data_IF_198324666340
#
_entry.id   IF_198324666340
#
_cell.length_a   1.000
_cell.length_b   1.000
_cell.length_c   1.000
_cell.angle_alpha   90.00
_cell.angle_beta   90.00
_cell.angle_gamma   90.00
#
_symmetry.space_group_name_H-M   'P 1'
#
loop_
_entity.id
_entity.type
_entity.pdbx_description
1 polymer ?
#
# COMPACT_ATOMS: atom_id res chain seq x y z
N UNK A 1 54.99 -33.40 6.08
CA UNK A 1 53.86 -33.01 5.60
C UNK A 1 53.26 -31.75 5.74
N UNK A 2 53.29 -30.62 5.02
CA UNK A 2 52.95 -29.10 5.44
C UNK A 2 50.87 -29.02 5.03
N UNK A 3 50.95 -28.97 5.94
CA UNK A 3 49.15 -29.06 6.23
C UNK A 3 49.19 -27.28 5.37
N UNK A 4 48.58 -27.20 4.32
CA UNK A 4 47.99 -25.90 3.54
C UNK A 4 46.96 -25.62 4.59
N UNK A 5 47.86 -24.21 5.29
CA UNK A 5 46.31 -23.57 5.75
C UNK A 5 45.90 -22.53 4.73
N UNK A 6 44.29 -22.82 4.66
CA UNK A 6 43.37 -22.01 3.61
C UNK A 6 43.47 -20.47 4.20
N UNK A 7 43.81 -19.90 3.55
CA UNK A 7 43.86 -18.15 4.07
C UNK A 7 42.10 -18.15 4.43
N UNK A 8 41.91 -17.30 5.15
CA UNK A 8 41.19 -16.85 5.99
C UNK A 8 40.44 -15.63 5.43
N UNK A 9 39.49 -15.64 4.80
CA UNK A 9 38.87 -14.08 3.80
C UNK A 9 38.26 -13.23 4.96
N UNK A 10 38.99 -12.06 5.14
CA UNK A 10 37.89 -11.20 6.96
C UNK A 10 37.42 -9.98 5.46
N UNK A 11 36.23 -9.69 6.89
CA UNK A 11 35.71 -8.34 6.13
C UNK A 11 36.53 -7.10 6.74
N UNK A 12 35.41 -6.29 5.83
CA UNK A 12 36.16 -4.44 5.59
C UNK A 12 36.38 -4.08 6.90
N UNK A 13 36.03 -4.55 8.14
CA UNK A 13 36.97 -4.75 9.44
C UNK A 13 37.84 -5.20 10.00
N UNK A 14 38.81 -6.05 8.94
CA UNK A 14 39.94 -6.56 9.35
C UNK A 14 39.97 -7.75 10.72
N UNK A 15 38.67 -8.41 10.95
CA UNK A 15 38.57 -8.89 11.93
C UNK A 15 37.50 -9.85 12.43
N UNK A 16 36.46 -9.95 11.86
CA UNK A 16 35.48 -10.72 11.37
C UNK A 16 35.60 -11.82 10.38
N UNK A 17 34.85 -12.61 10.39
CA UNK A 17 35.20 -13.97 8.91
C UNK A 17 34.57 -13.39 7.98
N UNK A 18 35.04 -13.45 6.61
CA UNK A 18 34.00 -12.84 5.58
C UNK A 18 32.76 -13.51 5.16
N UNK A 19 32.75 -14.69 5.85
CA UNK A 19 31.45 -15.71 5.50
C UNK A 19 30.41 -15.84 6.98
N UNK A 20 30.66 -14.74 7.95
CA UNK A 20 30.34 -14.27 8.88
C UNK A 20 29.35 -13.13 9.03
N UNK A 21 30.73 -11.87 8.19
CA UNK A 21 30.18 -10.57 7.53
C UNK A 21 29.23 -10.77 6.71
N UNK A 22 29.11 -11.88 5.55
CA UNK A 22 28.40 -11.88 4.57
C UNK A 22 26.89 -12.62 5.28
N UNK A 23 26.67 -12.76 6.63
CA UNK A 23 25.52 -13.34 7.22
C UNK A 23 24.39 -12.10 7.23
N UNK A 24 23.07 -12.54 7.49
CA UNK A 24 22.02 -11.58 7.88
C UNK A 24 22.22 -11.20 8.83
N UNK A 25 22.45 -9.40 9.12
CA UNK A 25 22.56 -8.53 10.42
C UNK A 25 22.03 -7.72 10.41
N UNK A 26 20.63 -7.79 10.63
CA UNK A 26 19.39 -7.33 10.93
C UNK A 26 19.27 -5.78 11.77
N UNK A 27 20.25 -6.29 12.74
CA UNK A 27 20.68 -5.44 13.80
C UNK A 27 22.16 -5.18 14.10
N UNK A 28 23.16 -5.68 13.18
CA UNK A 28 24.31 -5.72 13.84
C UNK A 28 24.88 -4.11 13.60
N UNK A 29 26.27 -3.62 13.78
CA UNK A 29 26.82 -2.32 14.04
C UNK A 29 27.27 -2.14 12.11
N UNK A 30 26.56 -3.04 10.95
CA UNK A 30 26.42 -2.53 9.36
C UNK A 30 28.02 -2.18 9.02
N UNK A 31 28.01 -2.40 7.82
CA UNK A 31 29.11 -1.80 6.81
C UNK A 31 30.30 -0.96 8.31
N UNK A 32 31.52 -1.49 8.45
CA UNK A 32 32.36 -0.47 8.64
C UNK A 32 31.67 0.09 10.10
N UNK A 33 30.78 -0.51 10.99
CA UNK A 33 30.56 0.28 12.22
C UNK A 33 29.62 1.57 12.03
N UNK A 34 28.50 1.51 10.96
CA UNK A 34 27.74 2.97 10.82
C UNK A 34 26.66 2.81 11.56
N UNK A 35 25.70 1.89 12.15
CA UNK A 35 25.15 1.31 12.74
C UNK A 35 25.49 1.09 14.23
N UNK A 36 26.98 1.08 14.46
CA UNK A 36 27.22 0.64 16.07
C UNK A 36 26.37 1.24 17.08
N UNK A 37 26.08 2.92 16.77
CA UNK A 37 25.41 3.68 17.67
C UNK A 37 23.83 3.87 17.35
N UNK A 38 23.31 3.28 16.77
CA UNK A 38 22.07 3.04 16.58
C UNK A 38 21.17 2.09 17.39
N UNK A 39 20.73 3.02 18.49
CA UNK A 39 19.82 1.60 19.32
C UNK A 39 18.66 2.36 19.28
N UNK A 40 17.69 1.53 18.65
CA UNK A 40 16.02 2.62 18.71
C UNK A 40 15.59 2.05 19.40
N UNK A 41 14.77 2.93 20.23
CA UNK A 41 13.70 3.13 21.31
C UNK A 41 12.53 1.85 21.47
N UNK A 42 12.87 1.20 22.35
CA UNK A 42 11.09 0.17 21.92
C UNK A 42 10.18 1.12 22.11
N UNK A 43 9.24 1.23 21.09
CA UNK A 43 7.74 2.03 20.23
C UNK A 43 7.25 1.32 19.73
N UNK A 44 5.94 1.85 20.23
CA UNK A 44 4.66 1.25 19.69
C UNK A 44 4.90 1.94 18.24
N UNK A 45 4.25 0.77 17.19
CA UNK A 45 4.18 1.50 15.71
C UNK A 45 3.67 2.86 15.50
N UNK A 46 2.49 3.38 16.45
CA UNK A 46 2.17 4.63 16.24
C UNK A 46 2.78 5.85 16.84
N UNK A 47 3.44 5.80 18.15
CA UNK A 47 4.78 6.68 18.86
C UNK A 47 5.77 6.55 17.79
N UNK A 48 6.86 5.64 16.93
CA UNK A 48 7.34 5.94 15.93
C UNK A 48 6.94 6.83 14.70
N UNK A 49 5.93 6.58 14.23
CA UNK A 49 4.79 7.12 12.79
C UNK A 49 4.03 8.52 13.08
N UNK A 50 3.35 8.41 14.17
CA UNK A 50 2.89 9.96 14.25
C UNK A 50 3.79 10.99 13.95
N UNK A 51 4.65 11.37 15.02
CA UNK A 51 5.61 12.58 14.63
C UNK A 51 6.12 12.90 13.53
N UNK A 52 6.15 12.07 12.36
CA UNK A 52 6.41 12.38 10.82
C UNK A 52 5.45 12.16 9.81
N UNK A 53 4.10 11.38 10.19
CA UNK A 53 3.12 11.12 9.59
C UNK A 53 2.68 12.08 8.82
N UNK A 54 2.47 13.50 9.09
CA UNK A 54 1.86 14.34 8.43
C UNK A 54 2.76 15.02 7.11
N UNK A 55 3.88 15.08 7.05
CA UNK A 55 5.06 15.01 6.53
C UNK A 55 5.29 14.37 5.62
N UNK A 56 5.51 12.74 6.02
CA UNK A 56 5.48 11.64 4.82
C UNK A 56 3.76 11.90 3.74
N UNK A 57 2.98 12.24 4.76
CA UNK A 57 1.58 12.47 3.77
C UNK A 57 2.04 13.17 2.65
N UNK A 58 2.46 14.79 3.30
CA UNK A 58 2.49 15.58 2.31
C UNK A 58 3.63 15.31 1.48
N UNK A 59 4.56 14.73 1.53
CA UNK A 59 5.41 14.38 0.49
C UNK A 59 4.93 13.07 -0.36
N UNK A 60 4.12 12.09 0.09
CA UNK A 60 3.59 11.44 -0.93
C UNK A 60 2.85 11.78 -1.80
N UNK A 61 1.58 12.99 -1.44
CA UNK A 61 1.31 13.88 -2.54
C UNK A 61 1.60 14.48 -3.28
N UNK A 62 2.85 15.28 -2.77
CA UNK A 62 3.57 16.02 -3.62
C UNK A 62 4.16 14.92 -4.72
N UNK A 63 4.41 13.23 -4.40
CA UNK A 63 4.87 12.50 -5.49
C UNK A 63 3.94 12.11 -6.08
N UNK A 64 2.47 12.12 -5.71
CA UNK A 64 1.93 11.02 -7.10
C UNK A 64 1.67 12.73 -7.61
N UNK A 65 1.48 14.01 -7.25
CA UNK A 65 1.16 15.04 -8.34
C UNK A 65 2.31 15.36 -9.36
N UNK A 66 3.61 15.26 -9.01
CA UNK A 66 4.96 15.74 -9.78
C UNK A 66 5.40 14.38 -10.30
N UNK A 67 4.62 13.31 -10.16
CA UNK A 67 5.99 11.94 -10.95
C UNK A 67 4.54 10.93 -11.38
N UNK A 68 4.37 10.92 -12.86
CA UNK A 68 3.77 9.68 -13.71
C UNK A 68 3.65 8.55 -13.11
N UNK A 69 4.92 8.01 -12.73
CA UNK A 69 4.78 6.43 -12.41
C UNK A 69 4.57 6.54 -11.16
N UNK A 70 4.53 7.42 -9.85
CA UNK A 70 3.60 7.36 -8.58
C UNK A 70 1.92 7.80 -8.92
N UNK A 71 1.67 8.69 -9.63
CA UNK A 71 0.39 8.46 -10.37
C UNK A 71 0.04 7.54 -10.53
N UNK A 72 0.50 6.75 -11.90
CA UNK A 72 0.40 5.74 -12.23
C UNK A 72 0.16 4.42 -11.37
N UNK A 73 0.95 4.20 -10.51
CA UNK A 73 0.88 3.62 -8.96
C UNK A 73 -0.65 3.75 -8.72
N UNK A 74 -0.68 4.55 -8.03
CA UNK A 74 -1.96 4.79 -7.53
C UNK A 74 -3.18 4.52 -8.02
N UNK A 75 -3.31 4.76 -9.82
CA UNK A 75 -4.66 4.82 -9.98
C UNK A 75 -4.58 2.85 -10.65
N UNK A 76 -3.46 2.42 -10.67
CA UNK A 76 -3.37 0.90 -10.99
C UNK A 76 -4.03 0.03 -9.71
N UNK A 77 -3.60 0.72 -8.38
CA UNK A 77 -4.06 0.00 -7.12
C UNK A 77 -5.18 0.53 -7.27
N UNK A 78 -5.78 1.53 -7.75
CA UNK A 78 -7.35 1.52 -6.95
C UNK A 78 -8.11 0.68 -8.23
N UNK A 79 -7.96 0.64 -9.63
CA UNK A 79 -8.15 0.01 -10.19
C UNK A 79 -7.98 -1.41 -10.05
N UNK A 80 -7.34 -2.07 -9.04
CA UNK A 80 -7.19 -3.34 -8.65
C UNK A 80 -8.14 -3.86 -7.26
N UNK A 81 -8.70 -2.62 -6.99
CA UNK A 81 -9.78 -2.77 -5.70
C UNK A 81 -10.68 -2.39 -6.17
N UNK A 82 -11.25 -1.60 -6.76
CA UNK A 82 -12.40 -1.23 -7.27
C UNK A 82 -13.03 -2.37 -8.34
N UNK A 83 -12.20 -2.17 -9.52
CA UNK A 83 -12.66 -2.67 -10.62
C UNK A 83 -12.79 -1.31 -11.37
N UNK A 84 -13.29 -1.35 -12.71
CA UNK A 84 -13.34 -0.37 -13.65
C UNK A 84 -14.18 0.57 -13.70
N UNK A 85 -15.45 0.29 -12.61
CA UNK A 85 -16.82 1.15 -12.56
C UNK A 85 -17.18 0.35 -10.68
N UNK A 86 -17.81 1.82 -10.37
CA UNK A 86 -18.42 1.31 -9.05
C UNK A 86 -20.20 1.03 -9.05
N UNK A 87 -20.01 -0.49 -9.59
CA UNK A 87 -21.22 -1.23 -9.14
C UNK A 87 -21.92 -1.30 -7.47
N UNK A 88 -23.18 -0.51 -7.65
CA UNK A 88 -23.79 -0.72 -6.83
C UNK A 88 -24.83 -2.09 -6.88
N UNK A 89 -24.92 -3.17 -5.48
CA UNK A 89 -25.21 -4.22 -5.21
C UNK A 89 -26.50 -4.36 -4.21
N UNK A 90 -27.81 -3.59 -4.68
CA UNK A 90 -28.98 -3.75 -3.82
C UNK A 90 -30.16 -4.67 -3.68
N UNK A 91 -30.55 -4.87 -2.76
CA UNK A 91 -31.51 -5.94 -2.80
C UNK A 91 -32.90 -5.86 -2.47
N UNK A 92 -33.75 -4.84 -3.14
CA UNK A 92 -35.26 -4.44 -2.08
C UNK A 92 -35.79 -5.65 -1.98
N UNK A 93 -36.88 -5.84 -0.74
CA UNK A 93 -37.27 -6.58 -1.09
C UNK A 93 -38.96 -6.45 -1.30
N UNK A 94 -39.35 -6.79 -2.39
CA UNK A 94 -40.62 -6.58 -2.79
C UNK A 94 -41.66 -6.92 -2.55
N UNK A 95 -41.47 -8.23 -2.02
CA UNK A 95 -42.67 -8.54 -0.72
C UNK A 95 -42.84 -7.83 0.37
N UNK A 96 -41.88 -6.88 0.92
CA UNK A 96 -42.19 -5.46 2.39
C UNK A 96 -42.63 -4.65 1.47
N UNK A 97 -42.47 -4.19 0.61
CA UNK A 97 -42.70 -2.59 -0.21
C UNK A 97 -43.91 -2.76 -0.88
N UNK A 98 -44.29 -4.29 -1.13
CA UNK A 98 -45.62 -4.65 -1.82
C UNK A 98 -46.08 -4.17 -2.86
N UNK A 99 -45.24 -4.17 -3.33
CA UNK A 99 -45.18 -4.07 -5.26
C UNK A 99 -44.88 -5.25 -5.94
N UNK A 100 -45.34 -5.35 -7.18
CA UNK A 100 -44.40 -6.47 -7.97
C UNK A 100 -43.57 -6.70 -8.19
N UNK A 101 -43.38 -8.00 -8.73
CA UNK A 101 -42.08 -8.73 -8.91
C UNK A 101 -41.47 -7.97 -9.89
N UNK A 102 -42.06 -7.62 -11.24
CA UNK A 102 -42.01 -6.98 -12.49
C UNK A 102 -41.85 -5.55 -12.14
N UNK A 103 -42.13 -4.82 -10.92
CA UNK A 103 -42.47 -3.44 -11.04
C UNK A 103 -40.90 -3.54 -10.56
N UNK A 104 -40.84 -4.07 -8.69
CA UNK A 104 -39.05 -4.26 -8.47
C UNK A 104 -37.99 -4.37 -9.59
N UNK A 105 -38.37 -4.92 -10.20
CA UNK A 105 -36.99 -5.13 -11.33
C UNK A 105 -36.92 -3.57 -12.31
N UNK A 106 -38.33 -3.14 -12.90
CA UNK A 106 -37.97 -2.04 -13.16
C UNK A 106 -37.33 -0.63 -12.16
N UNK A 107 -37.78 -0.67 -11.07
CA UNK A 107 -37.26 0.22 -10.05
C UNK A 107 -35.51 0.19 -9.95
N UNK A 108 -35.08 -1.76 -9.80
CA UNK A 108 -33.80 -1.89 -9.44
C UNK A 108 -33.21 -1.53 -10.75
N UNK A 109 -33.41 -1.49 -11.87
CA UNK A 109 -32.67 -0.74 -12.97
C UNK A 109 -32.24 0.05 -13.35
N UNK A 110 -33.92 1.27 -12.91
CA UNK A 110 -33.65 2.81 -13.03
C UNK A 110 -32.74 2.93 -11.36
N UNK A 111 -32.57 2.61 -10.45
CA UNK A 111 -31.89 2.91 -9.21
C UNK A 111 -30.18 2.85 -9.96
N UNK A 112 -29.95 1.02 -10.87
CA UNK A 112 -28.59 1.34 -10.97
C UNK A 112 -28.01 1.56 -12.14
N UNK A 113 -29.06 2.44 -13.21
CA UNK A 113 -28.60 3.14 -13.98
C UNK A 113 -27.99 4.81 -13.28
N UNK A 114 -29.05 5.59 -12.76
CA UNK A 114 -28.97 6.71 -11.95
C UNK A 114 -27.56 6.35 -10.88
N UNK A 115 -27.59 5.41 -10.52
CA UNK A 115 -26.77 5.33 -9.64
C UNK A 115 -25.10 4.94 -10.24
N UNK A 116 -24.90 4.61 -11.75
CA UNK A 116 -24.23 4.42 -12.48
C UNK A 116 -23.67 6.03 -13.30
N UNK A 117 -24.33 6.35 -13.13
CA UNK A 117 -24.75 8.36 -14.05
C UNK A 117 -23.86 8.88 -12.55
N UNK A 118 -24.51 8.75 -11.99
CA UNK A 118 -23.62 9.50 -10.51
C UNK A 118 -22.69 9.22 -10.17
N UNK A 119 -22.01 8.34 -9.94
CA UNK A 119 -20.62 7.52 -9.83
C UNK A 119 -19.72 7.94 -10.72
N UNK A 120 -19.99 7.19 -12.12
CA UNK A 120 -18.73 7.76 -13.23
C UNK A 120 -18.90 8.87 -13.83
N UNK A 121 -19.29 10.34 -13.27
CA UNK A 121 -19.67 11.50 -13.30
C UNK A 121 -18.42 12.31 -12.77
N UNK A 122 -17.80 13.30 -13.15
CA UNK A 122 -16.97 14.19 -12.54
C UNK A 122 -17.62 14.96 -11.86
N UNK A 123 -18.77 15.76 -12.19
CA UNK A 123 -19.49 16.46 -11.17
C UNK A 123 -20.63 15.57 -9.81
N UNK A 124 -20.71 14.35 -10.03
CA UNK A 124 -21.46 13.36 -8.86
C UNK A 124 -23.02 14.38 -9.55
N UNK A 125 -23.11 14.50 -10.82
CA UNK A 125 -24.50 14.34 -11.01
C UNK A 125 -25.24 13.73 -11.99
N UNK A 126 -26.56 13.74 -12.06
CA UNK A 126 -27.46 12.85 -12.99
C UNK A 126 -28.24 14.09 -14.04
N UNK A 127 -27.82 13.33 -15.54
CA UNK A 127 -28.77 14.32 -16.42
C UNK A 127 -30.25 14.08 -16.36
N UNK A 128 -31.15 14.78 -16.16
CA UNK A 128 -32.52 14.73 -16.33
C UNK A 128 -33.44 14.89 -17.27
#
# INVERSE_FOLDING_TARGET
>A
MKMSTIPTLLGPDGMTSLREYAGYHGGGSGFGGQLRAWNPPGESVDAALLPNFTRGNARADDLVRNNGYAANAIQLHQDHIVGSFFRLSHRPSWRYLGIGEEEARAFSREVEAAWKEFAEDDCCCIDV
#
